data_IF_578132285067
#
_entry.id   IF_578132285067
#
_cell.length_a   1.000
_cell.length_b   1.000
_cell.length_c   1.000
_cell.angle_alpha   90.00
_cell.angle_beta   90.00
_cell.angle_gamma   90.00
#
_symmetry.space_group_name_H-M   'P 1'
#
loop_
_entity.id
_entity.type
_entity.pdbx_description
1 polymer ?
#
# COMPACT_ATOMS: atom_id res chain seq x y z
N UNK A 1 -58.67 -74.64 -8.53
CA UNK A 1 -59.73 -73.67 -8.17
C UNK A 1 -58.98 -72.59 -6.72
N UNK A 2 -59.70 -71.68 -6.98
CA UNK A 2 -59.56 -70.10 -5.92
C UNK A 2 -58.58 -70.64 -4.82
N UNK A 3 -58.27 -70.17 -3.78
CA UNK A 3 -58.33 -69.73 -2.13
C UNK A 3 -57.08 -68.99 -2.61
N UNK A 4 -56.89 -67.95 -1.98
CA UNK A 4 -57.54 -66.80 -1.41
C UNK A 4 -56.59 -66.97 -0.30
N UNK A 5 -55.38 -65.48 0.22
CA UNK A 5 -54.53 -65.59 1.56
C UNK A 5 -55.25 -65.32 2.56
N UNK A 6 -54.45 -66.10 3.48
CA UNK A 6 -54.32 -66.18 4.79
C UNK A 6 -53.96 -65.00 5.68
N UNK A 7 -54.43 -64.32 6.67
CA UNK A 7 -53.62 -63.22 7.51
C UNK A 7 -52.16 -63.97 8.58
N UNK A 8 -51.55 -63.07 7.87
CA UNK A 8 -50.68 -63.09 9.59
C UNK A 8 -49.35 -61.19 9.58
N UNK A 9 -50.79 -60.83 10.81
CA UNK A 9 -50.31 -59.39 11.26
C UNK A 9 -49.05 -60.10 12.54
N UNK A 10 -47.65 -59.44 12.35
CA UNK A 10 -46.31 -59.44 13.44
C UNK A 10 -46.00 -57.95 13.66
N UNK A 11 -46.59 -57.66 14.50
CA UNK A 11 -46.13 -56.48 15.81
C UNK A 11 -44.61 -56.51 15.84
N UNK A 12 -44.21 -55.85 15.47
CA UNK A 12 -42.68 -55.30 15.41
C UNK A 12 -42.85 -54.35 16.78
N UNK A 13 -41.79 -55.16 17.77
CA UNK A 13 -40.99 -54.56 18.74
C UNK A 13 -39.77 -53.51 18.68
N UNK A 14 -40.00 -52.16 19.04
CA UNK A 14 -39.55 -51.23 18.69
C UNK A 14 -38.05 -51.48 19.88
N UNK A 15 -36.80 -51.55 19.32
CA UNK A 15 -35.43 -51.26 19.95
C UNK A 15 -34.79 -49.85 20.04
N UNK A 16 -34.41 -49.13 20.90
CA UNK A 16 -34.29 -47.98 20.55
C UNK A 16 -32.71 -47.72 20.16
N UNK A 17 -31.81 -47.36 19.15
CA UNK A 17 -31.32 -46.97 18.93
C UNK A 17 -30.77 -45.62 20.24
N UNK A 18 -29.93 -45.39 21.31
CA UNK A 18 -29.69 -43.90 21.88
C UNK A 18 -29.22 -43.19 20.61
N UNK A 19 -30.25 -41.58 20.95
CA UNK A 19 -29.69 -40.27 20.29
C UNK A 19 -28.17 -40.45 20.88
N UNK A 20 -27.34 -40.38 19.89
CA UNK A 20 -26.69 -39.24 19.88
C UNK A 20 -26.80 -37.61 20.27
N UNK A 21 -26.69 -37.20 21.65
CA UNK A 21 -27.23 -35.89 21.67
C UNK A 21 -26.09 -35.16 21.09
N UNK A 22 -25.41 -33.61 20.61
CA UNK A 22 -24.87 -33.17 20.61
C UNK A 22 -23.64 -32.90 18.93
N UNK A 23 -23.96 -33.79 18.26
CA UNK A 23 -23.39 -33.62 16.93
C UNK A 23 -24.43 -32.40 16.10
N UNK A 24 -23.89 -31.32 16.45
CA UNK A 24 -23.89 -30.25 15.71
C UNK A 24 -22.81 -30.59 14.49
N UNK A 25 -23.52 -30.53 13.28
CA UNK A 25 -22.65 -30.42 12.12
C UNK A 25 -22.85 -29.16 11.99
N UNK A 26 -21.91 -28.11 12.45
CA UNK A 26 -21.14 -27.06 12.00
C UNK A 26 -21.22 -27.27 10.29
N UNK A 27 -22.02 -27.52 9.65
CA UNK A 27 -21.69 -26.51 8.27
C UNK A 27 -20.94 -25.27 8.61
N UNK A 28 -19.60 -25.72 8.23
CA UNK A 28 -18.77 -24.79 8.11
C UNK A 28 -19.69 -24.18 6.49
N UNK A 29 -19.88 -22.87 7.10
CA UNK A 29 -20.14 -21.73 5.75
C UNK A 29 -18.42 -21.85 5.11
N UNK A 30 -18.22 -23.00 4.29
CA UNK A 30 -17.41 -22.89 3.33
C UNK A 30 -17.89 -21.97 2.99
N UNK A 31 -17.50 -20.03 2.81
CA UNK A 31 -17.65 -19.07 2.12
C UNK A 31 -17.46 -19.74 0.44
N UNK A 32 -17.99 -19.73 -0.15
CA UNK A 32 -17.40 -20.27 -1.77
C UNK A 32 -16.50 -18.92 -1.91
N UNK A 33 -15.10 -19.02 -2.47
CA UNK A 33 -14.44 -18.10 -2.65
C UNK A 33 -15.00 -17.42 -3.75
N UNK A 34 -15.55 -16.16 -3.03
CA UNK A 34 -16.03 -15.43 -4.66
C UNK A 34 -15.28 -15.01 -5.93
N UNK A 35 -15.13 -15.87 -7.04
CA UNK A 35 -14.41 -15.84 -7.86
C UNK A 35 -14.04 -14.06 -8.07
N UNK A 36 -12.48 -14.04 -8.44
CA UNK A 36 -12.18 -13.13 -8.94
C UNK A 36 -12.63 -12.73 -9.98
N UNK A 37 -13.10 -11.39 -10.22
CA UNK A 37 -13.86 -10.75 -11.17
C UNK A 37 -12.68 -9.68 -12.27
N UNK A 38 -11.86 -10.30 -13.20
CA UNK A 38 -11.18 -9.42 -13.93
C UNK A 38 -11.37 -8.38 -14.33
N UNK A 39 -10.22 -7.24 -14.39
CA UNK A 39 -10.75 -6.38 -14.47
C UNK A 39 -10.11 -5.81 -16.25
N UNK A 40 -11.46 -5.99 -17.11
CA UNK A 40 -11.68 -6.51 -18.29
C UNK A 40 -12.66 -5.06 -18.79
N UNK A 41 -12.27 -4.60 -19.48
CA UNK A 41 -13.59 -3.43 -19.92
C UNK A 41 -12.68 -2.83 -21.50
N UNK A 42 -13.85 -2.79 -22.14
CA UNK A 42 -13.56 -2.25 -23.55
C UNK A 42 -14.77 -1.72 -24.43
N UNK A 43 -14.27 -1.12 -25.44
CA UNK A 43 -15.34 -0.37 -25.98
C UNK A 43 -14.36 -0.70 -27.73
N UNK A 44 -15.32 -0.73 -28.53
CA UNK A 44 -15.64 -1.20 -29.67
C UNK A 44 -14.53 -2.11 -29.97
N UNK A 45 -14.66 -3.32 -29.47
CA UNK A 45 -13.52 -4.60 -29.21
C UNK A 45 -11.98 -4.35 -28.89
N UNK A 46 -11.49 -2.93 -28.13
CA UNK A 46 -10.30 -2.37 -28.03
C UNK A 46 -10.67 -2.18 -26.32
N UNK A 47 -9.25 -2.67 -25.32
CA UNK A 47 -9.19 -1.71 -24.01
C UNK A 47 -9.58 -0.62 -23.72
N UNK A 48 -10.29 -0.16 -22.80
CA UNK A 48 -10.74 1.12 -22.60
C UNK A 48 -9.52 1.65 -21.34
N UNK A 49 -8.52 0.37 -20.60
CA UNK A 49 -7.81 0.64 -20.15
C UNK A 49 -6.30 1.12 -20.15
N UNK A 50 -5.89 2.12 -19.73
CA UNK A 50 -4.51 2.77 -20.33
C UNK A 50 -3.84 2.49 -18.99
N UNK A 51 -2.59 1.30 -19.24
CA UNK A 51 -2.37 1.00 -18.51
C UNK A 51 -0.28 1.80 -18.76
N UNK A 52 -0.09 2.35 -19.83
CA UNK A 52 0.77 3.02 -20.95
C UNK A 52 1.61 4.17 -19.71
N UNK A 53 0.58 4.88 -19.79
CA UNK A 53 1.38 6.40 -19.29
C UNK A 53 1.39 5.51 -17.61
N UNK A 54 0.92 5.11 -16.97
CA UNK A 54 1.45 4.38 -15.97
C UNK A 54 2.74 3.86 -15.52
N UNK A 55 2.97 2.81 -16.65
CA UNK A 55 4.02 1.98 -17.00
C UNK A 55 5.38 3.06 -17.09
N UNK A 56 5.27 4.06 -17.66
CA UNK A 56 6.17 4.64 -18.10
C UNK A 56 7.12 5.61 -17.01
N UNK A 57 6.50 5.41 -15.83
CA UNK A 57 7.19 6.16 -14.83
C UNK A 57 8.17 5.28 -14.06
N UNK A 58 7.48 3.75 -14.29
CA UNK A 58 8.44 2.73 -13.28
C UNK A 58 10.13 2.43 -14.08
N UNK A 59 10.38 3.01 -15.06
CA UNK A 59 11.63 2.59 -15.72
C UNK A 59 12.36 3.79 -15.00
N UNK A 60 12.49 4.85 -15.03
CA UNK A 60 13.07 5.45 -14.61
C UNK A 60 13.33 5.52 -12.47
N UNK A 61 12.57 5.40 -11.87
CA UNK A 61 12.50 4.63 -10.50
C UNK A 61 12.80 4.04 -10.38
N UNK A 62 12.90 3.01 -10.79
CA UNK A 62 13.11 1.55 -11.05
C UNK A 62 14.94 1.73 -10.74
N UNK A 63 15.66 2.27 -11.72
CA UNK A 63 17.10 3.36 -11.88
C UNK A 63 17.42 3.93 -10.81
N UNK A 64 16.52 4.67 -10.11
CA UNK A 64 17.18 5.29 -9.00
C UNK A 64 17.11 4.25 -7.92
N UNK A 65 16.26 4.01 -7.69
CA UNK A 65 16.07 2.65 -6.77
C UNK A 65 17.35 1.64 -6.52
N UNK A 66 17.84 1.23 -7.54
CA UNK A 66 18.78 0.41 -7.59
C UNK A 66 20.11 1.19 -7.36
N UNK A 67 20.49 2.46 -7.56
CA UNK A 67 21.48 3.79 -7.58
C UNK A 67 22.06 3.58 -6.18
N UNK A 68 20.64 3.96 -5.75
CA UNK A 68 20.62 4.42 -4.12
C UNK A 68 20.99 3.16 -3.18
N UNK A 69 20.16 1.70 -3.48
CA UNK A 69 20.60 0.28 -3.19
C UNK A 69 22.21 0.46 -2.99
N UNK A 70 22.86 0.79 -4.55
CA UNK A 70 23.91 -0.25 -4.64
C UNK A 70 25.29 1.35 -3.48
N UNK A 71 24.65 1.74 -3.18
CA UNK A 71 25.61 2.93 -1.89
C UNK A 71 26.68 3.54 -2.83
N UNK A 72 27.93 4.05 -2.12
CA UNK A 72 28.44 4.82 -2.43
C UNK A 72 28.70 5.60 -3.67
N UNK A 73 27.38 6.70 -4.04
CA UNK A 73 27.21 7.36 -5.00
C UNK A 73 28.26 8.35 -5.11
N UNK A 74 28.96 8.40 -6.79
CA UNK A 74 29.88 9.17 -7.30
C UNK A 74 29.23 10.62 -7.58
N UNK A 75 29.80 11.67 -8.14
CA UNK A 75 28.89 12.80 -8.26
C UNK A 75 28.47 12.22 -9.63
N UNK A 76 28.48 11.67 -10.71
CA UNK A 76 28.07 11.22 -11.56
C UNK A 76 26.92 10.35 -12.04
N UNK A 77 27.05 9.68 -10.55
CA UNK A 77 26.01 9.20 -10.46
C UNK A 77 24.59 9.28 -9.94
N UNK A 78 25.33 10.69 -9.12
CA UNK A 78 23.86 11.54 -8.45
C UNK A 78 23.45 12.03 -9.28
N UNK A 79 24.21 13.10 -10.17
CA UNK A 79 24.05 13.76 -11.83
C UNK A 79 22.44 12.59 -12.40
N UNK A 80 22.92 11.60 -12.80
CA UNK A 80 22.52 10.76 -13.41
C UNK A 80 20.97 10.53 -12.73
N UNK A 81 21.14 10.45 -11.23
CA UNK A 81 19.19 10.13 -10.43
C UNK A 81 18.85 11.50 -10.18
N UNK A 82 19.23 12.84 -10.52
CA UNK A 82 18.75 13.96 -10.73
C UNK A 82 18.45 14.14 -12.24
N UNK A 83 18.55 13.61 -12.55
CA UNK A 83 18.20 13.42 -14.34
C UNK A 83 17.17 12.35 -14.92
N UNK A 84 17.13 11.43 -14.08
CA UNK A 84 15.97 10.50 -14.28
C UNK A 84 14.81 10.81 -13.49
N UNK A 85 15.48 11.55 -12.28
CA UNK A 85 13.84 12.12 -11.64
C UNK A 85 13.72 13.40 -12.35
N UNK A 86 13.89 14.30 -12.66
CA UNK A 86 13.61 15.65 -13.37
C UNK A 86 13.00 15.39 -14.89
N UNK A 87 13.59 14.20 -15.47
CA UNK A 87 13.99 14.23 -16.67
C UNK A 87 12.60 13.01 -17.09
N UNK A 88 12.71 11.68 -16.71
CA UNK A 88 12.60 10.81 -16.96
C UNK A 88 13.33 9.93 -18.01
N UNK A 89 12.70 8.90 -18.39
CA UNK A 89 12.96 8.20 -19.84
C UNK A 89 12.30 8.37 -20.69
N UNK A 90 10.72 8.98 -21.10
CA UNK A 90 9.77 9.66 -21.62
C UNK A 90 9.70 10.87 -21.16
N UNK A 91 8.57 11.62 -22.43
CA UNK A 91 7.46 12.61 -21.89
C UNK A 91 7.25 12.86 -20.07
N UNK A 92 7.01 11.81 -19.75
CA UNK A 92 6.60 11.41 -18.39
C UNK A 92 7.67 11.78 -17.18
N UNK A 93 7.55 12.69 -16.18
CA UNK A 93 8.68 12.75 -15.55
C UNK A 93 8.33 12.27 -14.06
N UNK A 94 8.58 11.84 -13.45
CA UNK A 94 8.51 11.28 -11.60
C UNK A 94 8.72 12.90 -10.89
N UNK A 95 9.55 13.90 -11.37
CA UNK A 95 9.25 15.34 -10.78
C UNK A 95 8.11 15.89 -10.55
N UNK A 96 7.30 15.95 -11.49
CA UNK A 96 5.60 16.30 -12.37
C UNK A 96 4.95 15.46 -11.33
N UNK A 97 5.07 13.74 -11.50
CA UNK A 97 4.24 13.14 -10.95
C UNK A 97 3.59 13.28 -9.36
N UNK A 98 5.08 13.06 -8.73
CA UNK A 98 5.29 13.06 -7.37
C UNK A 98 4.28 14.29 -6.50
N UNK A 99 3.23 13.55 -5.08
CA UNK A 99 2.67 14.35 -4.88
C UNK A 99 1.82 15.59 -5.79
N UNK A 100 1.47 15.17 -6.80
CA UNK A 100 1.01 16.37 -7.66
C UNK A 100 -0.42 16.55 -7.26
N UNK A 101 -1.09 15.47 -6.37
CA UNK A 101 -2.31 15.91 -6.08
C UNK A 101 -2.66 17.66 -5.39
N UNK A 102 -3.75 18.06 -5.71
CA UNK A 102 -3.73 19.56 -4.98
C UNK A 102 -4.37 19.69 -3.65
N UNK A 103 -4.52 18.14 -2.96
CA UNK A 103 -4.02 18.11 -1.72
C UNK A 103 -2.86 17.82 -0.75
N UNK A 104 -2.08 17.53 -1.58
CA UNK A 104 -0.63 17.17 -1.24
C UNK A 104 0.23 18.25 -0.13
N UNK A 105 1.23 18.09 0.12
CA UNK A 105 2.16 19.79 1.07
C UNK A 105 3.32 19.04 -0.68
N UNK A 106 2.84 18.88 -1.72
CA UNK A 106 4.05 19.12 -2.54
C UNK A 106 4.93 19.57 -3.00
N UNK A 107 5.61 20.92 -2.70
CA UNK A 107 6.57 21.33 -2.50
C UNK A 107 7.73 20.78 -1.42
N UNK A 108 7.20 20.32 -0.01
CA UNK A 108 8.07 20.05 0.69
C UNK A 108 8.45 18.35 0.46
N UNK A 109 7.19 17.81 -0.19
CA UNK A 109 7.51 16.21 -0.62
C UNK A 109 8.65 16.36 -1.56
N UNK A 110 8.69 17.02 -2.90
CA UNK A 110 9.44 17.01 -3.74
C UNK A 110 10.81 17.51 -3.59
N UNK A 111 10.78 18.35 -2.57
CA UNK A 111 12.06 18.30 -1.89
C UNK A 111 13.01 17.65 -0.42
N UNK A 112 11.64 17.13 -0.07
CA UNK A 112 12.29 15.44 0.86
C UNK A 112 12.62 14.94 0.01
N UNK A 113 12.33 13.88 -1.25
CA UNK A 113 13.05 13.25 -2.15
C UNK A 113 14.24 13.29 -2.82
N UNK A 114 14.27 14.87 -2.90
CA UNK A 114 15.56 15.31 -3.96
C UNK A 114 16.61 15.08 -2.39
N UNK A 115 16.38 15.75 -1.24
CA UNK A 115 16.68 15.01 0.37
C UNK A 115 17.36 14.32 0.32
N UNK A 116 16.98 12.91 0.07
CA UNK A 116 17.34 11.45 -0.05
C UNK A 116 17.81 11.23 -0.87
N UNK A 117 17.87 11.67 -2.22
CA UNK A 117 19.33 11.40 -2.93
C UNK A 117 20.88 12.44 -2.49
N UNK A 118 20.43 13.33 -1.96
CA UNK A 118 21.55 14.18 -1.38
C UNK A 118 21.57 13.15 -0.35
N UNK A 119 21.79 12.71 1.17
CA UNK A 119 21.57 12.18 1.56
C UNK A 119 22.68 11.23 1.96
N UNK A 120 22.06 10.00 1.14
CA UNK A 120 22.20 8.68 -0.25
C UNK A 120 23.79 9.26 -0.49
N UNK A 121 23.57 10.21 -1.50
CA UNK A 121 25.40 10.75 -1.67
C UNK A 121 26.52 10.74 -0.71
N UNK A 122 26.11 11.56 0.49
CA UNK A 122 26.69 11.45 1.58
C UNK A 122 27.41 10.61 2.26
N UNK A 123 26.89 9.13 1.78
CA UNK A 123 27.52 8.42 2.72
C UNK A 123 28.60 7.41 2.29
N UNK A 124 29.60 7.39 3.23
CA UNK A 124 31.11 7.15 2.96
C UNK A 124 31.06 5.45 2.83
N UNK A 125 31.74 4.94 2.38
CA UNK A 125 32.16 3.57 2.45
C UNK A 125 33.10 3.16 3.65
N UNK A 126 32.38 2.59 4.79
CA UNK A 126 33.46 2.24 6.19
C UNK A 126 32.23 1.97 6.71
N UNK A 127 32.14 1.22 7.75
CA UNK A 127 31.26 0.72 8.76
C UNK A 127 29.91 1.86 9.60
N UNK A 128 29.22 1.91 9.65
CA UNK A 128 27.82 2.52 10.42
C UNK A 128 28.44 2.54 11.87
N UNK A 129 28.35 3.83 12.64
CA UNK A 129 28.72 3.94 14.43
C UNK A 129 27.65 4.46 14.73
N UNK A 130 27.25 4.86 15.71
CA UNK A 130 26.58 5.98 16.47
C UNK A 130 27.02 7.38 15.75
N UNK A 131 25.83 8.29 15.15
CA UNK A 131 27.00 9.39 15.08
C UNK A 131 27.77 9.96 13.81
N UNK A 132 27.71 8.46 13.22
CA UNK A 132 28.49 8.39 11.90
C UNK A 132 28.16 7.44 10.96
N UNK A 133 27.81 7.96 9.91
CA UNK A 133 27.46 6.84 8.24
C UNK A 133 27.68 6.02 7.95
N UNK A 134 27.57 5.05 7.41
CA UNK A 134 28.58 4.31 6.57
C UNK A 134 27.59 3.35 6.07
N UNK A 135 28.18 1.72 5.81
CA UNK A 135 27.35 0.48 5.86
C UNK A 135 26.84 -0.06 7.20
N UNK A 136 25.72 -0.61 7.12
CA UNK A 136 24.77 -1.30 8.14
C UNK A 136 24.20 -2.47 7.70
N UNK A 137 24.15 -3.48 8.82
CA UNK A 137 23.27 -4.93 8.04
C UNK A 137 24.05 -5.66 8.76
N UNK A 138 23.68 -7.13 8.00
CA UNK A 138 24.37 -8.70 7.98
C UNK A 138 25.11 -8.44 7.07
N UNK A 139 26.81 -9.05 7.13
CA UNK A 139 27.49 -9.28 6.23
C UNK A 139 27.69 -10.77 5.94
N UNK A 140 26.54 -10.94 5.35
CA UNK A 140 26.43 -12.17 4.68
C UNK A 140 25.67 -12.15 3.05
N UNK A 141 26.90 -11.60 2.19
CA UNK A 141 26.76 -11.10 0.55
C UNK A 141 25.84 -9.92 0.98
N UNK A 142 25.73 -9.57 -0.51
CA UNK A 142 25.43 -7.90 -0.79
C UNK A 142 23.77 -7.58 -0.17
N UNK A 143 22.98 -8.63 -0.48
CA UNK A 143 21.66 -8.74 -0.28
C UNK A 143 21.01 -8.10 1.20
N UNK A 144 21.89 -8.44 1.84
CA UNK A 144 21.85 -7.71 3.64
C UNK A 144 22.26 -6.37 3.91
N UNK A 145 23.14 -6.25 3.22
CA UNK A 145 24.04 -4.66 3.79
C UNK A 145 23.08 -3.59 3.05
N UNK A 146 23.19 -2.64 3.83
CA UNK A 146 22.17 -1.19 3.45
C UNK A 146 23.45 0.13 3.83
N UNK A 147 23.35 1.26 3.64
CA UNK A 147 23.74 2.36 3.78
C UNK A 147 22.89 3.40 4.34
N UNK A 148 23.55 3.77 5.58
CA UNK A 148 22.67 4.40 6.72
C UNK A 148 23.34 5.47 6.98
N UNK A 149 22.71 7.11 7.37
CA UNK A 149 22.61 8.22 7.56
C UNK A 149 23.61 7.96 9.32
N UNK A 150 24.04 9.16 10.09
CA UNK A 150 24.12 8.97 11.29
C UNK A 150 23.55 8.66 12.07
N UNK A 151 22.37 8.73 11.95
CA UNK A 151 20.87 8.17 12.94
C UNK A 151 20.53 6.87 12.75
N UNK A 152 21.28 6.11 11.40
CA UNK A 152 20.65 4.68 10.99
C UNK A 152 19.68 4.71 10.09
N UNK A 153 19.43 5.27 9.39
CA UNK A 153 18.47 5.66 8.76
C UNK A 153 18.78 5.60 7.10
N UNK A 154 18.07 4.23 6.21
CA UNK A 154 18.61 4.38 4.90
C UNK A 154 17.79 4.64 4.02
N UNK A 155 18.78 5.81 3.44
CA UNK A 155 17.86 6.56 2.75
C UNK A 155 17.39 5.95 1.07
N UNK A 156 17.76 4.80 0.58
CA UNK A 156 17.16 3.78 -0.39
C UNK A 156 15.61 3.34 0.08
N UNK A 157 15.97 2.62 1.62
CA UNK A 157 14.53 2.20 1.95
C UNK A 157 13.49 3.45 1.93
N UNK A 158 14.28 4.43 2.76
CA UNK A 158 13.16 5.75 2.70
C UNK A 158 11.99 5.71 1.34
N UNK A 159 13.30 6.03 0.42
CA UNK A 159 12.66 5.99 -0.98
C UNK A 159 11.76 5.54 -1.70
N UNK A 160 11.81 4.13 -1.61
CA UNK A 160 11.10 3.24 -1.57
C UNK A 160 10.17 3.22 -1.48
N UNK A 161 9.69 3.35 -0.15
CA UNK A 161 8.39 3.93 0.52
C UNK A 161 7.33 4.63 0.73
N UNK A 162 8.62 6.03 0.05
CA UNK A 162 7.78 7.21 -0.02
C UNK A 162 7.53 7.27 -1.24
N UNK A 163 8.17 6.62 -2.02
CA UNK A 163 7.39 6.81 -3.66
C UNK A 163 5.98 5.97 -3.64
N UNK A 164 5.71 5.07 -2.74
CA UNK A 164 4.65 4.27 -2.41
C UNK A 164 3.23 5.27 -2.04
N UNK A 165 4.08 6.18 -0.91
CA UNK A 165 3.06 7.29 -1.10
C UNK A 165 2.85 8.03 -2.07
N UNK A 166 3.63 8.83 -2.03
CA UNK A 166 3.75 10.37 -2.99
C UNK A 166 3.24 10.12 -4.24
N UNK A 167 3.48 9.04 -5.23
CA UNK A 167 3.23 8.73 -6.27
C UNK A 167 2.03 8.01 -6.43
N UNK A 168 2.20 6.44 -5.65
CA UNK A 168 1.02 5.61 -5.77
C UNK A 168 -0.41 5.95 -5.01
N UNK A 169 0.10 6.00 -4.12
CA UNK A 169 -1.42 6.46 -3.25
C UNK A 169 -1.94 8.06 -3.59
N UNK A 170 -1.21 9.01 -3.77
CA UNK A 170 -1.16 10.01 -4.16
C UNK A 170 -2.04 9.95 -5.47
N UNK A 171 -1.49 9.47 -6.52
CA UNK A 171 -2.40 9.05 -7.85
C UNK A 171 -4.00 8.29 -7.48
N UNK A 172 -3.52 7.58 -6.71
CA UNK A 172 -5.06 6.69 -6.53
C UNK A 172 -5.87 7.52 -5.72
N UNK A 173 -5.82 7.97 -4.50
CA UNK A 173 -6.51 8.17 -2.91
C UNK A 173 -6.84 9.95 -3.23
N UNK A 174 -5.48 10.91 -3.81
CA UNK A 174 -5.75 12.27 -3.32
C UNK A 174 -6.22 12.40 -4.84
N UNK A 175 -6.01 11.97 -6.15
CA UNK A 175 -6.04 12.28 -7.30
C UNK A 175 -7.29 12.06 -8.51
N UNK A 176 -7.16 10.87 -8.44
CA UNK A 176 -8.18 10.13 -9.63
C UNK A 176 -9.42 9.67 -8.68
N UNK A 177 -9.51 9.26 -7.59
CA UNK A 177 -10.19 8.65 -6.52
C UNK A 177 -10.89 9.45 -5.94
N UNK A 178 -10.99 11.15 -6.38
CA UNK A 178 -11.05 11.90 -6.06
C UNK A 178 -13.06 12.65 -6.10
N UNK A 179 -13.63 13.19 -5.50
CA UNK A 179 -15.27 13.24 -5.80
C UNK A 179 -15.49 14.23 -6.50
N UNK A 180 -14.75 14.88 -6.39
CA UNK A 180 -14.82 16.22 -7.43
C UNK A 180 -15.02 16.18 -8.81
N UNK A 181 -13.89 15.03 -9.30
CA UNK A 181 -14.21 14.59 -11.01
C UNK A 181 -15.77 13.88 -11.02
N UNK A 182 -15.97 13.01 -10.20
CA UNK A 182 -17.13 11.87 -10.75
C UNK A 182 -18.39 12.77 -9.96
N UNK A 183 -18.58 14.18 -9.47
CA UNK A 183 -19.41 14.77 -9.28
C UNK A 183 -19.53 16.18 -9.97
N UNK A 184 -18.99 16.58 -11.09
CA UNK A 184 -18.24 17.58 -12.09
C UNK A 184 -19.80 17.12 -13.13
N UNK A 185 -20.50 18.32 -13.74
CA UNK A 185 -21.81 18.43 -14.46
C UNK A 185 -21.20 18.17 -15.74
N UNK A 186 -20.05 18.91 -16.19
CA UNK A 186 -19.36 18.76 -17.19
C UNK A 186 -19.12 17.13 -17.95
N UNK A 187 -18.30 16.99 -16.88
CA UNK A 187 -17.82 15.15 -16.94
C UNK A 187 -18.90 14.26 -17.17
N UNK A 188 -19.53 14.54 -16.25
CA UNK A 188 -20.97 13.93 -16.27
C UNK A 188 -21.84 13.94 -17.56
N UNK A 189 -21.91 14.69 -17.97
CA UNK A 189 -22.92 14.87 -19.19
C UNK A 189 -22.01 14.11 -20.25
N UNK A 190 -20.38 14.69 -20.17
CA UNK A 190 -19.68 14.18 -21.47
C UNK A 190 -19.63 12.89 -21.51
N UNK A 191 -19.65 12.13 -19.95
CA UNK A 191 -19.94 10.57 -19.99
C UNK A 191 -21.12 9.99 -20.39
N UNK A 192 -21.95 10.48 -20.38
CA UNK A 192 -23.15 9.89 -20.38
C UNK A 192 -23.49 10.40 -21.97
N UNK A 193 -22.45 11.63 -22.74
CA UNK A 193 -22.77 11.70 -24.25
C UNK A 193 -21.71 10.73 -24.97
N UNK A 194 -21.13 9.96 -24.47
CA UNK A 194 -19.98 8.89 -24.64
C UNK A 194 -18.97 10.09 -25.39
N UNK A 195 -18.77 11.14 -24.99
CA UNK A 195 -17.58 12.04 -25.78
C UNK A 195 -16.69 11.29 -25.22
N UNK A 196 -15.59 11.52 -26.44
CA UNK A 196 -13.97 10.36 -26.40
C UNK A 196 -13.04 11.70 -26.67
N UNK A 197 -12.16 11.48 -25.50
CA UNK A 197 -10.63 12.63 -26.01
C UNK A 197 -10.02 12.24 -27.37
N UNK A 198 -9.87 13.37 -28.40
CA UNK A 198 -8.90 12.78 -29.49
C UNK A 198 -8.14 11.49 -29.53
N UNK A 199 -8.10 10.61 -30.28
CA UNK A 199 -7.41 9.75 -29.94
C UNK A 199 -7.73 8.39 -29.11
N UNK A 200 -8.52 8.83 -28.08
CA UNK A 200 -9.01 7.74 -27.26
C UNK A 200 -9.93 7.33 -27.25
N UNK A 201 -9.86 5.75 -26.21
CA UNK A 201 -11.63 5.01 -26.04
C UNK A 201 -11.86 4.88 -25.06
N UNK A 202 -11.76 5.47 -24.49
CA UNK A 202 -12.48 6.00 -23.28
C UNK A 202 -13.13 7.33 -22.83
N UNK A 203 -14.43 7.10 -22.09
CA UNK A 203 -13.92 8.81 -21.57
C UNK A 203 -13.24 9.24 -20.54
N UNK A 204 -13.64 11.05 -20.23
CA UNK A 204 -12.19 11.19 -19.18
C UNK A 204 -12.48 10.85 -17.65
N UNK A 205 -14.12 10.74 -17.57
CA UNK A 205 -14.49 10.27 -16.20
C UNK A 205 -13.97 8.58 -16.01
N UNK A 206 -14.25 7.72 -17.22
CA UNK A 206 -13.50 6.46 -17.02
C UNK A 206 -12.47 5.83 -16.95
N UNK A 207 -11.31 6.92 -17.71
CA UNK A 207 -10.12 7.07 -17.45
C UNK A 207 -9.70 7.13 -16.42
N UNK A 208 -10.03 8.35 -15.26
CA UNK A 208 -10.11 8.19 -13.86
C UNK A 208 -9.85 7.51 -12.82
N UNK A 209 -11.07 6.69 -12.91
CA UNK A 209 -11.41 5.21 -12.35
C UNK A 209 -9.82 4.27 -13.21
N UNK A 210 -9.49 4.07 -14.11
CA UNK A 210 -8.71 3.58 -14.86
C UNK A 210 -7.48 3.75 -14.55
N UNK A 211 -7.43 4.75 -14.35
CA UNK A 211 -5.58 5.15 -14.06
C UNK A 211 -5.61 4.84 -12.47
N UNK A 212 -6.42 4.86 -11.57
CA UNK A 212 -6.46 4.68 -10.30
C UNK A 212 -6.15 3.05 -10.19
N UNK A 213 -6.63 2.60 -10.60
CA UNK A 213 -6.32 1.23 -10.99
C UNK A 213 -4.71 0.82 -11.37
N UNK A 214 -4.73 0.91 -12.62
CA UNK A 214 -3.40 1.09 -13.07
C UNK A 214 -2.23 1.38 -11.65
N UNK A 215 -2.36 2.84 -11.28
CA UNK A 215 -1.35 2.84 -10.12
C UNK A 215 -1.64 2.06 -8.39
N UNK A 216 -2.79 1.25 -8.65
CA UNK A 216 -3.02 0.21 -7.76
C UNK A 216 -2.05 -1.04 -8.12
N UNK A 217 -1.54 -1.38 -9.31
CA UNK A 217 -1.40 -2.61 -9.40
C UNK A 217 0.40 -2.63 -9.16
N UNK A 218 0.22 -1.16 -8.40
CA UNK A 218 2.17 -0.83 -8.52
C UNK A 218 2.12 -1.29 -6.90
N UNK A 219 1.26 -1.19 -6.34
CA UNK A 219 0.55 -1.34 -4.60
C UNK A 219 0.19 -2.74 -3.89
N UNK A 220 -0.33 -3.90 -4.69
CA UNK A 220 -1.21 -4.89 -5.06
C UNK A 220 -0.73 -5.68 -3.74
N UNK A 221 0.89 -5.75 -4.23
CA UNK A 221 1.72 -6.98 -3.42
C UNK A 221 1.77 -6.57 -1.85
N UNK A 222 1.52 -4.90 -1.75
CA UNK A 222 1.44 -4.78 -0.48
C UNK A 222 -0.14 -5.52 0.30
N UNK A 223 -1.23 -5.68 -0.25
CA UNK A 223 -2.41 -5.94 0.12
C UNK A 223 -2.47 -7.93 0.26
N UNK A 224 -1.44 -8.21 -0.13
CA UNK A 224 -1.71 -9.82 0.01
C UNK A 224 -1.53 -9.98 1.92
N UNK A 225 -1.39 -10.96 1.51
CA UNK A 225 -1.63 -11.54 3.30
C UNK A 225 -0.22 -11.77 3.98
N UNK A 226 0.42 -12.60 3.30
CA UNK A 226 1.66 -12.94 3.40
C UNK A 226 2.58 -12.41 4.71
N UNK A 227 2.55 -13.68 5.59
CA UNK A 227 2.79 -13.26 7.44
C UNK A 227 2.38 -12.51 7.79
N UNK A 228 1.15 -11.76 7.59
CA UNK A 228 0.47 -10.51 7.97
C UNK A 228 -1.43 -11.13 8.25
N UNK A 229 -1.79 -11.22 9.29
CA UNK A 229 -3.24 -12.16 9.30
C UNK A 229 -4.08 -10.88 8.63
N UNK A 230 -3.72 -10.29 9.63
CA UNK A 230 -4.47 -8.41 9.83
C UNK A 230 -5.06 -8.26 7.91
N UNK A 231 -4.36 -8.69 7.39
CA UNK A 231 -4.24 -8.15 5.33
C UNK A 231 -5.38 -9.34 5.03
N UNK A 232 -5.84 -10.63 5.89
CA UNK A 232 -6.72 -11.77 5.06
C UNK A 232 -7.33 -10.63 3.85
N UNK A 233 -8.18 -11.37 2.76
CA UNK A 233 -8.93 -10.55 1.98
C UNK A 233 -8.91 -9.65 1.56
N UNK A 234 -7.73 -8.46 1.75
CA UNK A 234 -7.97 -7.23 1.76
C UNK A 234 -7.42 -6.77 0.20
N UNK A 235 -6.73 -8.02 -0.53
CA UNK A 235 -6.26 -7.26 -1.91
C UNK A 235 -7.62 -7.55 -2.74
N UNK A 236 -8.54 -8.76 -2.35
CA UNK A 236 -9.59 -9.19 -3.07
C UNK A 236 -11.08 -8.04 -3.07
N UNK A 237 -10.58 -7.68 -1.75
CA UNK A 237 -11.89 -6.15 -1.48
C UNK A 237 -11.56 -5.42 -2.28
N UNK A 238 -10.63 -4.75 -2.61
CA UNK A 238 -9.97 -3.69 -3.13
C UNK A 238 -10.17 -3.50 -4.48
N UNK A 239 -9.97 -5.04 -4.73
CA UNK A 239 -9.87 -5.71 -6.88
C UNK A 239 -11.23 -5.70 -7.04
N UNK A 240 -12.23 -5.79 -6.32
CA UNK A 240 -13.31 -6.09 -6.31
C UNK A 240 -14.16 -4.82 -6.21
N UNK A 241 -14.10 -4.38 -5.39
CA UNK A 241 -14.42 -2.76 -5.63
C UNK A 241 -13.77 -1.66 -6.55
N UNK A 242 -12.79 -1.83 -7.19
CA UNK A 242 -12.52 -1.60 -8.47
C UNK A 242 -13.42 -1.94 -9.95
N UNK A 243 -13.38 -3.17 -10.24
CA UNK A 243 -14.21 -3.57 -10.56
C UNK A 243 -15.58 -3.25 -10.73
N UNK A 244 -16.28 -3.44 -9.44
CA UNK A 244 -17.51 -3.07 -9.33
C UNK A 244 -17.82 -1.84 -9.60
N UNK A 245 -16.86 -1.01 -9.44
CA UNK A 245 -17.18 1.10 -9.73
C UNK A 245 -17.24 1.08 -11.05
N UNK A 246 -16.29 0.78 -11.39
CA UNK A 246 -16.00 0.55 -13.22
C UNK A 246 -17.51 -0.31 -13.80
N UNK A 247 -17.92 -0.76 -13.23
CA UNK A 247 -19.08 -1.27 -13.95
C UNK A 247 -20.44 -0.30 -13.38
N UNK A 248 -20.43 -0.30 -12.60
CA UNK A 248 -21.90 1.14 -11.75
C UNK A 248 -20.96 2.32 -13.00
N UNK A 249 -20.13 2.80 -13.29
CA UNK A 249 -19.86 3.80 -14.07
C UNK A 249 -20.34 3.40 -15.53
N UNK A 250 -20.02 2.50 -15.92
CA UNK A 250 -20.94 2.58 -17.52
C UNK A 250 -22.32 2.24 -17.29
N UNK A 251 -23.28 2.21 -16.01
CA UNK A 251 -24.33 1.82 -15.95
C UNK A 251 -24.80 3.23 -15.50
N UNK A 252 -24.12 3.95 -15.37
CA UNK A 252 -24.18 5.96 -14.87
C UNK A 252 -24.85 6.14 -13.49
N UNK A 253 -24.37 4.64 -12.87
CA UNK A 253 -25.14 4.84 -11.93
C UNK A 253 -23.75 5.50 -10.13
N UNK A 254 -23.73 6.56 -10.35
CA UNK A 254 -22.82 7.68 -9.77
C UNK A 254 -22.99 7.51 -8.25
N UNK A 255 -23.86 6.98 -7.63
CA UNK A 255 -23.99 6.62 -6.29
C UNK A 255 -23.17 5.37 -5.74
N UNK A 256 -23.64 4.44 -6.43
CA UNK A 256 -23.22 3.13 -6.19
C UNK A 256 -21.41 3.53 -6.88
N UNK A 257 -21.33 3.57 -7.83
CA UNK A 257 -19.62 4.32 -7.88
C UNK A 257 -18.91 4.33 -6.59
N UNK A 258 -19.93 5.67 -5.75
CA UNK A 258 -19.21 6.31 -4.35
C UNK A 258 -18.90 5.57 -3.14
N UNK A 259 -19.83 4.41 -3.12
CA UNK A 259 -19.82 3.44 -2.02
C UNK A 259 -18.51 2.67 -2.40
N UNK A 260 -18.29 2.25 -3.98
CA UNK A 260 -16.73 1.62 -3.99
C UNK A 260 -15.84 2.48 -3.85
N UNK A 261 -15.56 3.64 -4.50
CA UNK A 261 -14.79 4.68 -3.55
C UNK A 261 -14.70 4.23 -2.80
N UNK A 262 -15.42 4.63 -1.58
CA UNK A 262 -15.07 4.73 -0.13
C UNK A 262 -14.50 3.46 0.32
N UNK A 263 -14.67 2.06 0.23
CA UNK A 263 -14.40 0.81 0.08
C UNK A 263 -12.97 1.01 -0.36
N UNK A 264 -12.46 1.32 -1.19
CA UNK A 264 -11.11 1.81 -1.70
C UNK A 264 -10.21 2.60 -0.60
N UNK A 265 -10.96 3.76 -0.68
CA UNK A 265 -10.23 4.80 0.27
C UNK A 265 -9.95 3.83 1.89
N UNK A 266 -10.98 3.33 2.11
CA UNK A 266 -10.70 2.72 3.58
C UNK A 266 -9.58 1.57 3.42
N UNK A 267 -9.85 0.67 2.33
CA UNK A 267 -9.28 -0.63 2.87
C UNK A 267 -7.93 -0.29 2.63
N UNK A 268 -7.43 0.07 0.97
CA UNK A 268 -6.14 0.78 1.09
C UNK A 268 -5.52 1.68 1.92
N UNK A 269 -6.20 1.99 2.82
CA UNK A 269 -5.30 2.98 3.62
C UNK A 269 -5.49 2.69 4.82
N UNK A 270 -6.44 1.60 5.14
CA UNK A 270 -5.70 0.30 6.14
C UNK A 270 -4.63 -0.66 6.15
N UNK A 271 -4.54 -1.22 4.65
CA UNK A 271 -3.88 -1.91 4.45
C UNK A 271 -1.88 -1.06 4.70
N UNK A 272 -2.38 -0.08 4.39
CA UNK A 272 -1.09 0.96 4.57
C UNK A 272 -0.34 0.84 6.00
N UNK A 273 -1.54 1.36 6.79
CA UNK A 273 -1.40 1.65 8.34
C UNK A 273 -0.58 0.26 8.99
N UNK A 274 -1.48 -1.23 8.27
CA UNK A 274 -1.33 -2.55 8.80
C UNK A 274 0.58 -2.19 8.85
N UNK A 275 0.91 -2.31 7.07
CA UNK A 275 2.43 -2.91 6.85
C UNK A 275 2.89 -1.72 7.63
N UNK A 276 2.62 -0.36 7.86
CA UNK A 276 3.50 0.56 8.59
C UNK A 276 4.12 -0.44 10.01
N UNK A 277 2.67 -0.60 10.49
CA UNK A 277 2.80 -1.07 11.93
C UNK A 277 3.51 -2.08 11.97
N UNK A 278 3.56 -3.97 10.99
CA UNK A 278 4.06 -5.03 10.93
C UNK A 278 5.42 -4.13 10.22
N UNK A 279 5.92 -3.63 9.45
CA UNK A 279 7.54 -3.24 9.74
C UNK A 279 8.29 -2.77 10.51
N UNK A 280 7.12 -1.80 11.59
CA UNK A 280 8.15 -1.35 12.63
C UNK A 280 8.22 -2.36 13.66
N UNK A 281 7.29 -3.12 13.92
CA UNK A 281 6.84 -3.89 15.36
C UNK A 281 6.91 -5.44 15.20
N UNK A 282 7.45 -6.01 13.80
CA UNK A 282 6.98 -7.62 13.01
C UNK A 282 8.08 -8.23 13.52
N UNK A 283 7.98 -9.52 13.91
CA UNK A 283 8.80 -10.77 14.71
C UNK A 283 10.26 -10.35 13.71
N UNK A 284 10.29 -10.51 12.92
CA UNK A 284 11.18 -9.88 11.96
C UNK A 284 12.13 -9.00 12.46
N UNK A 285 11.15 -7.87 12.58
CA UNK A 285 12.11 -6.34 13.10
C UNK A 285 13.09 -6.55 14.12
N UNK A 286 11.52 -7.24 15.17
CA UNK A 286 11.82 -7.40 16.96
C UNK A 286 13.26 -7.94 17.08
N UNK A 287 12.95 -9.15 16.35
CA UNK A 287 14.19 -9.90 16.67
C UNK A 287 15.84 -9.75 16.33
N UNK A 288 15.93 -9.18 14.91
CA UNK A 288 16.86 -8.65 14.35
C UNK A 288 16.95 -7.44 15.72
N UNK A 289 16.72 -6.34 15.96
CA UNK A 289 16.61 -5.33 16.83
C UNK A 289 17.33 -6.03 17.80
N UNK A 290 16.67 -6.96 18.58
CA UNK A 290 17.08 -7.76 19.84
C UNK A 290 18.51 -8.19 19.74
N UNK A 291 18.63 -9.03 18.57
CA UNK A 291 20.29 -9.17 18.14
C UNK A 291 21.36 -8.06 18.11
N UNK A 292 20.98 -7.15 17.25
CA UNK A 292 21.91 -6.11 17.19
C UNK A 292 21.03 -4.93 16.08
N UNK A 293 21.03 -3.65 16.98
CA UNK A 293 20.44 -2.67 16.19
C UNK A 293 20.99 -2.26 14.75
N UNK A 294 22.12 -2.52 14.15
CA UNK A 294 22.35 -2.63 12.58
C UNK A 294 21.87 -3.34 11.90
N UNK A 295 21.50 -4.68 12.62
CA UNK A 295 20.63 -6.07 11.75
C UNK A 295 19.36 -5.10 11.07
N UNK A 296 18.34 -3.97 11.95
CA UNK A 296 16.66 -4.41 11.79
C UNK A 296 16.99 -3.13 11.05
N UNK A 297 17.90 -2.15 11.34
CA UNK A 297 18.21 -0.52 10.17
C UNK A 297 17.53 -0.70 8.73
N UNK A 298 17.78 -1.60 7.83
CA UNK A 298 16.79 -1.76 7.00
C UNK A 298 15.16 -1.72 7.20
N UNK A 299 14.93 -3.07 7.84
CA UNK A 299 13.46 -2.96 8.23
C UNK A 299 12.58 -1.91 8.81
N UNK A 300 13.17 -0.93 9.79
CA UNK A 300 12.91 0.34 10.97
C UNK A 300 13.28 1.32 9.60
N UNK A 301 14.06 1.48 8.51
CA UNK A 301 13.75 2.44 7.47
C UNK A 301 12.67 2.57 6.51
N UNK A 302 12.19 1.24 6.17
CA UNK A 302 11.37 0.56 5.61
C UNK A 302 10.31 1.74 5.96
N UNK A 303 9.76 0.69 7.65
CA UNK A 303 8.80 1.40 8.60
C UNK A 303 9.15 3.04 8.81
N UNK A 304 9.96 4.05 8.87
CA UNK A 304 9.91 4.82 8.51
C UNK A 304 9.71 5.84 7.26
N UNK A 305 9.66 4.74 5.94
CA UNK A 305 9.14 5.48 5.02
C UNK A 305 7.73 5.09 4.61
N UNK A 306 7.44 4.12 5.02
CA UNK A 306 5.98 3.67 5.46
C UNK A 306 4.79 4.62 6.19
N UNK A 307 5.60 4.80 7.13
CA UNK A 307 5.03 6.33 7.97
C UNK A 307 4.76 7.58 7.33
N UNK A 308 5.84 8.03 6.40
CA UNK A 308 6.04 8.74 5.60
C UNK A 308 4.79 8.85 4.30
N UNK A 309 4.41 7.52 4.23
CA UNK A 309 3.47 7.52 3.11
C UNK A 309 2.09 7.69 3.84
N UNK A 310 1.82 7.78 4.91
CA UNK A 310 0.63 7.85 5.68
C UNK A 310 -0.31 8.78 5.21
N UNK A 311 0.49 10.26 5.00
CA UNK A 311 0.18 11.54 4.66
C UNK A 311 -0.87 11.37 3.49
N UNK A 312 -0.40 10.36 2.56
CA UNK A 312 -1.12 10.16 1.45
C UNK A 312 -2.33 9.29 1.07
N UNK A 313 -3.16 8.75 2.86
CA UNK A 313 -3.85 7.78 3.17
C UNK A 313 -5.25 8.76 3.49
N UNK A 314 -6.43 8.29 3.14
CA UNK A 314 -8.46 8.66 3.14
C UNK A 314 -9.01 8.06 3.73
N UNK A 315 -10.17 9.28 4.76
CA UNK A 315 -10.98 8.29 5.26
C UNK A 315 -12.02 7.81 4.05
N UNK A 316 -12.92 6.92 4.33
CA UNK A 316 -14.08 7.21 3.71
C UNK A 316 -14.79 8.35 2.68
N UNK A 317 -15.00 9.77 3.56
CA UNK A 317 -15.61 11.03 3.74
C UNK A 317 -14.27 12.15 3.10
N UNK A 318 -13.21 11.57 2.27
CA UNK A 318 -12.25 12.12 2.03
C UNK A 318 -11.69 13.04 2.69
N UNK A 319 -11.23 13.01 4.24
CA UNK A 319 -10.21 13.90 4.92
C UNK A 319 -9.18 12.73 4.92
N UNK A 320 -7.86 13.44 5.40
CA UNK A 320 -7.15 12.59 5.04
C UNK A 320 -6.65 12.06 6.54
N UNK A 321 -6.04 10.99 7.11
CA UNK A 321 -6.44 10.70 7.74
C UNK A 321 -4.93 11.38 9.15
N UNK A 322 -3.43 11.42 8.03
CA UNK A 322 -2.36 12.19 8.37
C UNK A 322 -2.07 13.49 7.69
N UNK A 323 -2.02 14.72 8.12
CA UNK A 323 -1.17 15.60 7.30
C UNK A 323 0.66 15.26 7.42
N UNK A 324 0.75 16.36 6.33
CA UNK A 324 2.56 16.27 6.40
C UNK A 324 2.85 16.55 7.50
N UNK A 325 2.96 17.73 8.38
CA UNK A 325 3.24 17.76 9.68
C UNK A 325 3.38 16.43 10.56
N UNK A 326 2.58 16.06 10.97
CA UNK A 326 1.85 15.29 11.91
C UNK A 326 2.79 13.76 11.28
N UNK A 327 2.75 13.40 10.35
CA UNK A 327 4.26 11.81 9.83
C UNK A 327 5.26 12.47 10.47
N UNK A 328 5.49 14.08 9.47
CA UNK A 328 6.92 14.63 10.27
C UNK A 328 7.46 14.40 11.79
N UNK A 329 6.70 14.79 12.24
CA UNK A 329 6.09 14.65 13.57
C UNK A 329 6.08 13.26 14.26
N UNK A 330 6.10 12.29 13.64
CA UNK A 330 6.17 11.07 14.14
C UNK A 330 7.69 10.35 13.74
N UNK A 331 7.73 10.77 12.47
CA UNK A 331 9.26 10.82 11.97
C UNK A 331 9.87 10.89 12.80
N UNK A 332 10.16 12.45 13.26
CA UNK A 332 11.14 13.01 14.17
C UNK A 332 11.13 12.32 15.48
N UNK A 333 10.23 11.80 16.01
CA UNK A 333 9.57 10.99 17.61
C UNK A 333 10.43 9.46 17.29
N UNK A 334 10.59 9.12 16.08
CA UNK A 334 11.07 7.67 15.78
C UNK A 334 12.81 7.83 15.81
N UNK A 335 13.02 9.36 15.31
CA UNK A 335 14.61 8.97 15.10
C UNK A 335 15.44 10.30 16.51
N UNK A 336 14.37 10.32 17.13
CA UNK A 336 15.42 11.48 18.02
C UNK A 336 16.32 10.60 18.71
N UNK A 337 17.15 11.82 19.80
CA UNK A 337 18.21 11.54 19.87
C UNK A 337 19.10 11.18 19.29
N UNK A 338 19.87 9.53 19.30
CA UNK A 338 20.73 8.74 18.66
C UNK A 338 20.04 8.33 17.49
N UNK A 339 18.84 8.27 17.18
CA UNK A 339 17.77 8.15 16.38
C UNK A 339 17.86 5.93 16.16
N UNK A 340 18.03 5.38 15.61
CA UNK A 340 17.62 3.80 15.62
C UNK A 340 18.54 3.35 16.50
N UNK A 341 20.22 4.07 16.49
CA UNK A 341 20.82 3.44 17.55
C UNK A 341 20.38 2.95 19.12
N UNK A 342 18.75 3.86 19.11
CA UNK A 342 18.68 3.83 20.79
C UNK A 342 17.60 2.83 21.50
N UNK A 343 18.20 1.57 21.33
CA UNK A 343 17.90 0.40 21.64
C UNK A 343 16.74 0.54 22.87
N UNK A 344 16.84 1.02 23.69
CA UNK A 344 16.61 1.70 25.61
C UNK A 344 14.90 2.10 25.25
N UNK A 345 15.31 3.04 24.82
CA UNK A 345 14.11 3.61 24.03
C UNK A 345 12.78 3.16 22.62
N UNK A 346 13.67 2.38 21.89
CA UNK A 346 12.89 1.87 20.74
C UNK A 346 12.06 0.70 21.40
N UNK A 347 12.85 -0.34 21.78
CA UNK A 347 12.19 -1.20 22.93
C UNK A 347 11.57 -0.93 23.86
N UNK A 348 11.24 0.19 24.65
CA UNK A 348 10.35 0.96 25.60
C UNK A 348 8.85 0.57 25.62
N UNK A 349 8.19 0.21 26.67
CA UNK A 349 6.91 0.18 26.54
C UNK A 349 6.26 1.57 25.97
N UNK A 350 4.56 1.66 25.53
CA UNK A 350 4.02 2.53 24.62
C UNK A 350 3.77 4.05 24.95
N UNK A 351 3.92 4.10 26.49
CA UNK A 351 4.25 5.24 27.32
C UNK A 351 5.64 6.22 26.92
N UNK A 352 6.88 5.55 26.53
CA UNK A 352 7.34 6.40 26.25
C UNK A 352 7.49 7.02 24.54
N UNK A 353 7.31 8.16 24.71
CA UNK A 353 7.30 8.59 23.24
C UNK A 353 8.28 8.22 22.52
N UNK A 354 7.95 8.42 21.42
CA UNK A 354 9.22 7.75 19.97
C UNK A 354 9.54 6.15 20.03
N UNK A 355 8.94 5.35 21.40
CA UNK A 355 9.18 4.11 21.27
C UNK A 355 8.36 3.04 20.03
N UNK A 356 8.65 2.64 19.31
CA UNK A 356 8.44 1.82 18.35
C UNK A 356 7.04 1.21 18.88
N UNK A 357 6.53 1.09 20.03
CA UNK A 357 5.09 0.67 20.33
C UNK A 357 4.26 2.11 20.71
N UNK A 358 5.13 3.06 21.29
CA UNK A 358 4.24 4.02 20.97
C UNK A 358 3.91 4.66 19.50
N UNK A 359 4.90 4.55 19.12
CA UNK A 359 4.47 4.89 17.38
C UNK A 359 3.11 4.12 16.45
N UNK A 360 3.28 3.09 17.05
CA UNK A 360 2.28 1.87 16.23
C UNK A 360 1.13 2.10 16.91
N UNK A 361 0.95 2.65 18.08
CA UNK A 361 -0.18 2.28 19.13
C UNK A 361 -1.17 3.90 18.08
N UNK A 362 -0.43 5.16 18.50
CA UNK A 362 -0.96 6.42 17.81
C UNK A 362 -1.69 5.78 16.33
N UNK A 363 -0.83 5.25 15.46
CA UNK A 363 -1.27 5.00 13.79
C UNK A 363 -2.77 4.08 14.44
N UNK A 364 -2.76 2.55 15.17
CA UNK A 364 -3.77 1.47 15.40
C UNK A 364 -4.89 2.56 16.10
N UNK A 365 -4.62 3.59 16.65
CA UNK A 365 -5.88 4.21 17.24
C UNK A 365 -6.52 5.04 16.00
N UNK A 366 -5.59 6.03 14.97
CA UNK A 366 -5.79 6.40 14.05
C UNK A 366 -6.92 5.90 13.38
N UNK A 367 -6.31 4.78 13.19
CA UNK A 367 -6.90 3.51 12.20
C UNK A 367 -7.89 2.81 12.22
N UNK A 368 -8.70 2.99 13.61
CA UNK A 368 -9.30 1.83 14.36
C UNK A 368 -9.29 0.60 14.43
N UNK A 369 -7.67 -0.10 14.44
CA UNK A 369 -6.92 -1.43 14.26
C UNK A 369 -6.44 -2.38 15.32
#
# INVERSE_FOLDING_TARGET
MKHILSYLSLLLVVIACQKGEGETVETANILRPQADIPYTFSRNGQSSFDEHSVSLLREPLDIIERRLLNGAISNFTYDEILRYYNEGTSYVKPADEVASSPLAATAQVREDVKNLFLVAKSIPLREAQQGVSGDAGRRVGDADRVYVDEKGIAPAQVFIYTINGALYLDKILLYHLDERFFSDATLRREHQNVVLPAGENYTQLEHHWDLAYGYFLHLQSLTQSDGVAALAGAERKIRNAFVQGRIELGRYRYEALYEQMYIIRKELSKVMAIRTIHTLTGVNTLANYTESPKQAFKYLSQGYGFLYALQFTRKPDGSLYFTYDEVKALQNQLVAGTGLWNKSRLLAPAEIVGSLKNITQQIAERYQL
#
